data_IF_721486464399
#
_entry.id   IF_721486464399
#
_cell.length_a   1.000
_cell.length_b   1.000
_cell.length_c   1.000
_cell.angle_alpha   90.00
_cell.angle_beta   90.00
_cell.angle_gamma   90.00
#
_symmetry.space_group_name_H-M   'P 1'
#
loop_
_entity.id
_entity.type
_entity.pdbx_description
1 polymer ?
#
# COMPACT_ATOMS: atom_id res chain seq x y z
N UNK A 1 -11.90 79.58 -0.91
CA UNK A 1 -12.44 78.13 -1.54
C UNK A 1 -12.65 77.18 -1.22
N UNK A 2 -14.08 77.22 -1.48
CA UNK A 2 -14.71 76.17 -0.76
C UNK A 2 -14.13 74.83 -1.02
N UNK A 3 -14.30 73.61 -0.06
CA UNK A 3 -14.15 72.43 -0.86
C UNK A 3 -14.74 71.31 0.95
N UNK A 4 -16.22 70.87 0.45
CA UNK A 4 -17.32 70.12 0.48
C UNK A 4 -16.80 69.08 1.83
N UNK A 5 -17.83 68.85 1.82
CA UNK A 5 -17.78 67.88 3.48
C UNK A 5 -18.90 66.36 2.23
N UNK A 6 -17.76 65.06 2.44
CA UNK A 6 -18.64 64.19 2.30
C UNK A 6 -18.77 63.10 3.64
N UNK A 7 -20.31 62.86 3.65
CA UNK A 7 -20.08 61.84 5.37
C UNK A 7 -20.32 60.40 4.56
N UNK A 8 -19.40 59.59 4.93
CA UNK A 8 -19.77 58.56 4.39
C UNK A 8 -20.62 57.30 5.92
N UNK A 9 -21.60 57.01 5.67
CA UNK A 9 -22.51 56.35 6.41
C UNK A 9 -22.09 55.12 6.46
N UNK A 10 -21.39 54.12 7.35
CA UNK A 10 -21.03 52.49 7.10
C UNK A 10 -22.42 51.73 7.62
N UNK A 11 -22.83 50.97 6.85
CA UNK A 11 -23.84 50.36 7.41
C UNK A 11 -23.72 48.81 7.55
N UNK A 12 -24.07 48.26 9.22
CA UNK A 12 -23.97 46.70 9.44
C UNK A 12 -24.51 46.26 9.24
N UNK A 13 -24.53 45.16 8.43
CA UNK A 13 -25.58 44.35 8.06
C UNK A 13 -25.27 42.79 9.15
N UNK A 14 -25.80 42.90 10.11
CA UNK A 14 -25.68 41.63 10.80
C UNK A 14 -26.97 40.54 10.32
N UNK A 15 -26.61 38.98 9.53
CA UNK A 15 -27.31 38.18 9.31
C UNK A 15 -27.56 37.54 10.53
N UNK A 16 -28.38 37.58 11.23
CA UNK A 16 -28.92 36.17 12.05
C UNK A 16 -29.52 35.73 10.70
N UNK A 17 -29.37 33.95 10.72
CA UNK A 17 -29.77 33.38 10.08
C UNK A 17 -30.08 31.92 10.76
N UNK A 18 -31.72 31.74 10.92
CA UNK A 18 -31.95 30.31 11.58
C UNK A 18 -31.57 29.22 11.45
N UNK A 19 -31.46 27.92 12.36
CA UNK A 19 -31.81 26.49 12.74
C UNK A 19 -32.91 26.53 11.64
N UNK A 20 -33.22 25.51 10.90
CA UNK A 20 -33.83 24.62 10.27
C UNK A 20 -33.27 23.15 10.17
N UNK A 21 -34.38 22.29 11.02
CA UNK A 21 -34.10 20.82 10.89
C UNK A 21 -34.89 20.89 9.86
N UNK A 22 -34.24 19.47 9.04
CA UNK A 22 -34.51 18.79 7.96
C UNK A 22 -34.32 17.57 7.97
N UNK A 23 -35.52 16.90 8.19
CA UNK A 23 -35.79 15.07 8.42
C UNK A 23 -36.18 14.76 7.12
N UNK A 24 -35.03 13.98 6.38
CA UNK A 24 -34.82 13.29 5.10
C UNK A 24 -34.80 12.17 5.57
N UNK A 25 -35.49 11.05 5.52
CA UNK A 25 -35.01 9.50 5.25
C UNK A 25 -34.26 9.24 4.50
N UNK A 26 -33.72 9.04 3.99
CA UNK A 26 -32.59 8.33 3.01
C UNK A 26 -31.58 7.30 3.69
N UNK A 27 -32.22 6.46 3.19
CA UNK A 27 -31.65 4.92 3.36
C UNK A 27 -30.23 4.79 2.84
N UNK A 28 -29.51 5.82 3.92
CA UNK A 28 -28.02 5.95 3.94
C UNK A 28 -27.45 3.92 3.62
N UNK A 29 -27.26 3.25 2.41
CA UNK A 29 -26.68 2.40 2.58
C UNK A 29 -25.43 2.91 3.21
N UNK A 30 -24.89 2.23 4.45
CA UNK A 30 -23.79 2.48 5.17
C UNK A 30 -22.63 2.00 4.80
N UNK A 31 -22.09 2.87 3.61
CA UNK A 31 -20.66 2.43 3.11
C UNK A 31 -20.12 2.74 4.26
N UNK A 32 -19.32 1.38 4.98
CA UNK A 32 -18.56 1.90 5.93
C UNK A 32 -17.01 2.46 5.62
N UNK A 33 -17.16 3.22 6.20
CA UNK A 33 -15.89 4.29 6.13
C UNK A 33 -14.46 4.01 6.42
N UNK A 34 -13.20 3.80 6.31
CA UNK A 34 -12.24 3.53 7.10
C UNK A 34 -11.47 4.36 7.91
N UNK A 35 -12.12 3.94 8.72
CA UNK A 35 -12.73 5.51 9.99
C UNK A 35 -11.40 6.19 10.88
N UNK A 36 -10.24 5.13 10.82
CA UNK A 36 -8.91 5.69 11.38
C UNK A 36 -7.88 4.29 10.68
N UNK A 37 -6.78 5.42 10.30
CA UNK A 37 -5.57 4.06 10.66
C UNK A 37 -4.82 4.24 11.91
N UNK A 38 -4.16 3.02 12.85
CA UNK A 38 -3.36 2.96 13.30
C UNK A 38 -1.88 2.63 12.68
N UNK A 39 -1.03 3.18 12.91
CA UNK A 39 0.27 2.89 12.02
C UNK A 39 0.96 2.95 13.46
N UNK A 40 1.78 1.64 13.43
CA UNK A 40 3.00 1.11 14.76
C UNK A 40 4.13 0.72 13.32
N UNK A 41 5.21 1.98 13.32
CA UNK A 41 6.41 1.74 13.22
C UNK A 41 6.98 1.49 14.55
N UNK A 42 7.23 -0.02 15.28
CA UNK A 42 7.91 -0.49 15.62
C UNK A 42 9.37 0.42 16.38
N UNK A 43 9.32 0.87 17.16
CA UNK A 43 10.43 1.18 18.15
C UNK A 43 10.57 -0.33 19.54
N UNK A 44 9.32 -1.21 19.29
CA UNK A 44 9.19 -2.26 20.64
C UNK A 44 8.52 -3.76 20.10
N UNK A 45 8.80 -4.03 18.48
CA UNK A 45 8.30 -5.87 18.38
C UNK A 45 9.22 -6.62 18.55
N UNK A 46 8.67 -7.66 19.38
CA UNK A 46 9.29 -8.79 19.15
C UNK A 46 9.85 -10.10 18.17
N UNK A 47 8.45 -8.88 16.65
CA UNK A 47 9.21 -9.96 15.53
C UNK A 47 10.18 -8.50 14.81
N UNK A 48 11.46 -8.61 14.77
CA UNK A 48 12.60 -8.13 14.31
C UNK A 48 12.18 -7.84 12.27
N UNK A 49 11.20 -8.27 11.71
CA UNK A 49 11.32 -9.15 10.69
C UNK A 49 10.11 -7.73 9.86
N UNK A 50 9.31 -7.44 10.82
CA UNK A 50 8.42 -6.29 10.59
C UNK A 50 8.63 -4.89 10.24
N UNK A 51 8.02 -4.63 9.20
CA UNK A 51 8.93 -3.09 9.19
C UNK A 51 7.73 -1.98 9.61
N UNK A 52 6.42 -2.57 8.66
CA UNK A 52 5.20 -1.40 9.41
C UNK A 52 4.06 -2.37 9.75
N UNK A 53 3.26 -2.23 10.35
CA UNK A 53 2.18 -2.50 10.83
C UNK A 53 1.03 -1.14 10.60
N UNK A 54 -0.46 -1.76 9.72
CA UNK A 54 -1.49 -0.89 9.30
C UNK A 54 -2.48 -1.58 9.74
N UNK A 55 -3.47 -1.33 11.04
CA UNK A 55 -4.25 -1.36 11.32
C UNK A 55 -6.08 -0.23 10.32
N UNK A 56 -6.90 -1.01 10.23
CA UNK A 56 -8.03 0.12 9.78
C UNK A 56 -9.21 -0.68 10.26
N UNK A 57 -9.34 0.22 10.83
CA UNK A 57 -10.66 -0.18 12.06
C UNK A 57 -12.06 0.41 10.91
N UNK A 58 -12.72 -0.53 11.41
CA UNK A 58 -14.20 -0.09 10.58
C UNK A 58 -15.44 -0.36 11.60
N UNK A 59 -15.12 -0.33 12.84
CA UNK A 59 -15.75 -0.83 13.95
C UNK A 59 -14.65 -1.37 15.02
N UNK A 60 -15.66 -1.43 16.61
CA UNK A 60 -14.75 -1.79 17.39
C UNK A 60 -13.97 -3.31 17.50
N UNK A 61 -14.96 -4.22 16.53
CA UNK A 61 -14.78 -5.53 16.18
C UNK A 61 -14.52 -5.77 15.04
N UNK A 62 -14.36 -4.85 13.60
CA UNK A 62 -13.92 -4.87 12.65
C UNK A 62 -12.67 -4.65 11.95
N UNK A 63 -11.83 -4.55 12.41
CA UNK A 63 -10.40 -4.23 11.37
C UNK A 63 -9.87 -5.45 10.29
N UNK A 64 -9.00 -4.20 9.71
CA UNK A 64 -8.19 -5.15 8.71
C UNK A 64 -6.79 -4.68 9.04
N UNK A 65 -5.53 -5.53 9.04
CA UNK A 65 -4.42 -5.35 9.57
C UNK A 65 -3.58 -5.76 8.46
N UNK A 66 -2.88 -5.09 7.88
CA UNK A 66 -1.83 -4.84 7.05
C UNK A 66 -0.14 -4.82 7.51
N UNK A 67 0.48 -6.22 7.40
CA UNK A 67 2.38 -6.23 7.77
C UNK A 67 3.05 -6.40 7.10
N UNK A 68 4.23 -5.60 6.37
CA UNK A 68 5.15 -5.63 6.09
C UNK A 68 6.00 -5.83 6.11
N UNK A 69 7.22 -6.82 5.56
CA UNK A 69 8.38 -6.49 5.65
C UNK A 69 9.69 -6.03 5.68
N UNK A 70 10.75 -6.19 6.61
CA UNK A 70 11.87 -5.23 6.08
C UNK A 70 12.31 -6.74 4.70
N UNK A 71 12.89 -6.15 3.53
CA UNK A 71 13.31 -6.44 2.26
C UNK A 71 14.62 -7.75 3.26
N UNK A 72 14.25 -9.06 2.12
CA UNK A 72 15.70 -9.90 2.64
C UNK A 72 16.00 -9.94 1.08
N UNK A 73 17.33 -9.39 1.01
CA UNK A 73 17.85 -9.26 -0.83
C UNK A 73 19.49 -8.82 -0.84
N UNK A 74 19.60 -7.98 -2.00
CA UNK A 74 20.79 -7.77 -2.44
C UNK A 74 21.18 -8.55 -3.21
N UNK A 75 20.71 -9.46 -3.99
CA UNK A 75 21.23 -10.72 -4.67
C UNK A 75 21.33 -10.04 -6.40
N UNK A 76 21.48 -11.19 -7.07
CA UNK A 76 22.08 -10.69 -8.24
C UNK A 76 21.57 -11.91 -8.83
N UNK A 77 20.55 -11.34 -10.61
CA UNK A 77 20.28 -12.39 -11.62
C UNK A 77 20.12 -11.70 -12.81
N UNK A 78 20.96 -12.72 -13.68
CA UNK A 78 21.12 -12.65 -14.92
C UNK A 78 19.66 -13.18 -16.01
N UNK A 79 19.45 -11.85 -16.59
CA UNK A 79 18.25 -13.02 -17.34
C UNK A 79 19.24 -13.10 -18.59
N UNK A 80 18.09 -13.86 -19.49
CA UNK A 80 18.37 -14.55 -20.34
C UNK A 80 18.83 -13.66 -21.94
N UNK A 81 18.22 -12.69 -21.31
CA UNK A 81 18.91 -11.19 -22.67
C UNK A 81 20.26 -10.76 -21.91
N UNK A 82 20.80 -11.07 -21.07
CA UNK A 82 22.17 -10.97 -20.61
C UNK A 82 22.51 -9.57 -19.76
N UNK A 83 20.71 -9.24 -19.11
CA UNK A 83 20.85 -7.89 -18.33
C UNK A 83 21.03 -8.39 -16.95
N UNK A 84 21.41 -7.83 -16.01
CA UNK A 84 21.86 -8.09 -14.85
C UNK A 84 21.19 -7.26 -14.16
N UNK A 85 20.57 -7.81 -12.97
CA UNK A 85 19.71 -6.84 -11.81
C UNK A 85 19.77 -7.58 -10.92
N UNK A 86 19.58 -6.30 -9.43
CA UNK A 86 19.45 -6.64 -7.88
C UNK A 86 18.45 -6.66 -7.63
N UNK A 87 18.13 -7.83 -7.27
CA UNK A 87 16.81 -8.12 -6.51
C UNK A 87 16.61 -7.90 -4.61
N UNK A 88 14.93 -7.86 -4.61
CA UNK A 88 15.06 -8.02 -2.71
C UNK A 88 13.68 -8.50 -2.91
N UNK A 89 13.27 -9.18 -2.16
CA UNK A 89 12.38 -9.93 -1.31
C UNK A 89 11.55 -9.17 0.07
N UNK A 90 10.19 -9.53 -0.20
CA UNK A 90 9.94 -8.84 0.81
C UNK A 90 8.37 -9.66 0.81
N UNK A 91 7.45 -9.62 2.01
CA UNK A 91 6.21 -10.19 2.33
C UNK A 91 5.15 -9.16 3.01
N UNK A 92 4.28 -9.42 2.83
CA UNK A 92 2.90 -8.83 3.18
C UNK A 92 1.50 -9.91 3.34
N UNK A 93 1.63 -9.59 4.80
CA UNK A 93 0.47 -10.36 5.61
C UNK A 93 -0.54 -9.23 5.47
N UNK A 94 -1.84 -10.01 5.37
CA UNK A 94 -2.99 -9.55 5.52
C UNK A 94 -4.05 -9.74 6.41
N UNK A 95 -4.52 -9.95 7.38
CA UNK A 95 -5.46 -10.41 8.87
C UNK A 95 -6.87 -9.28 8.45
N UNK A 96 -7.59 -10.45 8.40
CA UNK A 96 -9.45 -9.85 8.15
C UNK A 96 -9.91 -10.65 9.50
N UNK A 97 -10.28 -9.53 10.22
CA UNK A 97 -11.16 -9.61 12.01
C UNK A 97 -12.41 -9.09 11.26
N UNK A 98 -12.91 -8.96 10.44
CA UNK A 98 -14.42 -8.40 10.28
C UNK A 98 -15.15 -10.26 10.03
N UNK A 99 -16.22 -10.19 9.89
CA UNK A 99 -17.16 -10.98 9.86
C UNK A 99 -17.77 -11.40 8.96
N UNK A 100 -17.46 -10.93 7.53
CA UNK A 100 -17.51 -11.08 6.34
C UNK A 100 -16.38 -11.41 5.54
N UNK A 101 -16.40 -12.07 4.89
CA UNK A 101 -15.05 -12.21 3.64
C UNK A 101 -14.72 -11.14 2.86
N UNK A 102 -13.04 -11.08 2.88
CA UNK A 102 -12.86 -9.84 2.25
C UNK A 102 -12.29 -10.52 0.78
N UNK A 103 -12.79 -10.01 -0.28
CA UNK A 103 -11.42 -9.98 -1.64
C UNK A 103 -10.27 -9.19 -1.90
N UNK A 104 -8.80 -9.36 -1.99
CA UNK A 104 -8.09 -8.69 -2.61
C UNK A 104 -7.75 -8.67 -3.92
N UNK A 105 -7.45 -7.70 -4.85
CA UNK A 105 -7.14 -7.68 -6.01
C UNK A 105 -5.51 -6.85 -6.16
N UNK A 106 -4.79 -6.93 -6.26
CA UNK A 106 -3.45 -6.63 -6.88
C UNK A 106 -3.17 -6.93 -8.52
N UNK A 107 -3.28 -5.67 -8.62
CA UNK A 107 -2.64 -5.11 -10.07
C UNK A 107 -1.91 -4.32 -10.47
N UNK A 108 -1.06 -4.32 -10.88
CA UNK A 108 0.06 -3.17 -11.24
C UNK A 108 0.08 -3.03 -12.81
N UNK A 109 -0.68 -1.33 -12.78
CA UNK A 109 -0.88 -0.95 -13.89
C UNK A 109 0.21 -0.69 -15.06
N UNK A 110 1.76 -1.32 -14.61
CA UNK A 110 2.70 -0.50 -14.83
C UNK A 110 4.14 -2.06 -14.96
N UNK A 111 4.82 -1.79 -15.51
CA UNK A 111 5.66 -3.13 -15.16
C UNK A 111 7.20 -2.81 -14.82
N UNK A 112 7.13 -1.48 -14.80
CA UNK A 112 8.42 -0.79 -13.98
C UNK A 112 7.77 1.01 -13.53
N UNK A 113 8.27 1.01 -12.79
CA UNK A 113 8.29 2.58 -11.93
C UNK A 113 9.55 3.18 -11.96
N UNK A 114 9.97 4.46 -12.41
CA UNK A 114 10.88 5.21 -11.76
C UNK A 114 10.58 6.09 -10.13
N UNK A 115 11.34 6.00 -9.51
CA UNK A 115 11.26 6.56 -8.22
C UNK A 115 11.78 7.79 -8.16
N UNK A 116 11.41 9.02 -7.38
CA UNK A 116 11.45 10.11 -8.33
C UNK A 116 13.01 10.52 -7.39
N UNK A 117 12.97 9.95 -6.06
CA UNK A 117 14.55 10.15 -5.53
C UNK A 117 15.98 9.44 -5.72
N UNK A 118 15.54 8.64 -7.30
CA UNK A 118 16.88 7.91 -7.52
C UNK A 118 16.46 8.06 -9.26
N UNK A 119 16.63 9.57 -10.00
CA UNK A 119 15.69 9.68 -11.24
C UNK A 119 16.53 8.51 -12.24
N UNK A 120 15.97 8.76 -13.53
CA UNK A 120 16.28 8.06 -14.41
C UNK A 120 16.61 6.18 -13.85
N UNK A 121 16.33 5.81 -12.76
CA UNK A 121 15.97 4.06 -12.01
C UNK A 121 14.86 3.63 -11.83
N UNK A 122 14.44 2.45 -13.15
CA UNK A 122 13.27 2.37 -12.67
C UNK A 122 13.29 0.94 -11.90
N UNK A 123 12.42 0.80 -11.18
CA UNK A 123 12.23 -0.58 -10.51
C UNK A 123 10.73 -1.42 -11.15
N UNK A 124 11.18 -2.77 -11.25
CA UNK A 124 10.06 -3.91 -11.84
C UNK A 124 9.70 -4.26 -10.24
N UNK A 125 8.25 -4.48 -10.42
CA UNK A 125 7.46 -5.00 -9.17
C UNK A 125 7.17 -6.68 -10.00
N UNK A 126 7.30 -7.74 -9.02
CA UNK A 126 6.67 -9.08 -9.26
C UNK A 126 6.24 -9.03 -8.54
N UNK A 127 4.61 -10.46 -8.70
CA UNK A 127 4.17 -11.06 -6.68
C UNK A 127 4.13 -12.49 -7.57
N UNK A 128 4.99 -13.63 -7.13
CA UNK A 128 4.85 -14.39 -7.18
C UNK A 128 3.45 -15.17 -6.55
N UNK A 129 3.00 -16.34 -7.41
CA UNK A 129 1.63 -16.72 -6.35
C UNK A 129 1.90 -17.68 -5.64
N UNK A 130 2.67 -17.93 -4.97
CA UNK A 130 3.57 -18.36 -3.80
C UNK A 130 2.51 -17.75 -2.36
N UNK A 131 2.24 -18.52 -1.03
CA UNK A 131 1.68 -18.36 -0.22
C UNK A 131 3.08 -18.15 0.81
N UNK A 132 2.94 -17.20 1.43
CA UNK A 132 4.07 -17.02 2.62
C UNK A 132 3.24 -17.35 3.32
N UNK A 133 4.26 -17.76 4.95
CA UNK A 133 3.85 -18.29 6.11
C UNK A 133 4.34 -17.67 7.33
N UNK A 134 4.53 -17.67 8.36
CA UNK A 134 4.91 -17.17 9.50
C UNK A 134 6.75 -17.89 9.69
N UNK A 135 6.39 -19.08 9.57
CA UNK A 135 7.09 -20.06 10.09
C UNK A 135 8.47 -20.01 8.99
N UNK A 136 8.61 -19.25 7.76
CA UNK A 136 9.25 -18.96 6.46
C UNK A 136 10.26 -17.50 6.80
N UNK A 137 9.68 -16.79 7.84
CA UNK A 137 10.26 -15.75 8.21
C UNK A 137 11.86 -15.66 8.25
N UNK A 138 12.22 -16.77 9.06
CA UNK A 138 13.83 -17.02 9.25
C UNK A 138 15.05 -17.42 7.94
N UNK A 139 14.03 -17.97 6.94
CA UNK A 139 14.37 -18.89 6.24
C UNK A 139 15.32 -17.82 4.60
N UNK A 140 16.05 -18.05 3.80
CA UNK A 140 16.42 -17.79 3.41
C UNK A 140 15.56 -16.92 1.77
N UNK A 141 15.75 -15.61 1.64
CA UNK A 141 14.29 -15.25 0.89
C UNK A 141 12.99 -15.07 1.22
N UNK A 142 12.77 -15.28 2.68
CA UNK A 142 11.61 -15.59 2.90
C UNK A 142 11.03 -17.03 2.74
N UNK A 143 12.03 -18.48 2.05
CA UNK A 143 11.73 -19.55 1.93
C UNK A 143 10.97 -19.66 0.66
N UNK A 144 10.87 -18.32 -0.03
CA UNK A 144 10.62 -18.57 -1.61
C UNK A 144 12.11 -19.04 -2.57
N UNK A 145 11.54 -19.92 -3.35
CA UNK A 145 12.42 -20.64 -4.33
C UNK A 145 12.56 -20.50 -5.60
N UNK A 146 12.70 -20.68 -6.80
CA UNK A 146 12.77 -21.06 -7.84
C UNK A 146 12.69 -19.76 -9.16
N UNK A 147 13.25 -18.84 -7.85
CA UNK A 147 13.11 -16.96 -8.54
C UNK A 147 13.53 -16.85 -9.70
N UNK A 148 14.88 -17.89 -10.20
CA UNK A 148 15.22 -16.80 -11.52
C UNK A 148 14.05 -17.59 -12.75
N UNK A 149 13.84 -18.47 -13.00
CA UNK A 149 12.70 -19.27 -13.46
C UNK A 149 11.61 -18.28 -13.64
N UNK A 150 10.90 -18.10 -12.38
CA UNK A 150 10.22 -17.48 -12.58
C UNK A 150 10.42 -15.48 -12.95
N UNK A 151 11.37 -15.09 -12.85
CA UNK A 151 11.63 -13.98 -13.32
C UNK A 151 11.43 -13.76 -14.72
N UNK A 152 13.00 -15.03 -14.99
CA UNK A 152 12.99 -15.29 -16.93
C UNK A 152 11.38 -15.18 -17.44
N UNK A 153 10.44 -15.71 -17.24
CA UNK A 153 8.85 -15.75 -17.70
C UNK A 153 8.39 -14.28 -17.16
N UNK A 154 8.72 -13.65 -16.52
CA UNK A 154 7.51 -12.68 -15.64
C UNK A 154 8.39 -10.86 -15.20
N UNK A 155 9.57 -10.83 -15.98
CA UNK A 155 10.18 -9.95 -15.69
C UNK A 155 9.51 -8.67 -16.73
N UNK A 156 8.97 -9.10 -17.66
CA UNK A 156 8.88 -7.95 -18.51
C UNK A 156 6.91 -7.68 -19.04
N UNK A 157 6.64 -8.14 -17.66
CA UNK A 157 4.82 -7.90 -18.00
C UNK A 157 4.71 -8.09 -16.14
N UNK A 158 2.98 -7.19 -16.83
CA UNK A 158 2.98 -6.79 -15.26
C UNK A 158 2.42 -7.82 -14.66
N UNK A 159 2.37 -7.33 -12.74
CA UNK A 159 2.28 -8.40 -11.94
C UNK A 159 0.72 -8.13 -11.72
N UNK A 160 0.21 -9.44 -11.27
CA UNK A 160 -1.19 -9.28 -10.19
C UNK A 160 -1.81 -10.27 -9.14
N UNK A 161 -2.06 -10.22 -8.27
CA UNK A 161 -2.37 -11.29 -7.22
C UNK A 161 -3.47 -11.17 -7.19
N UNK A 162 -4.84 -12.47 -6.86
CA UNK A 162 -6.14 -12.13 -6.27
C UNK A 162 -5.73 -13.55 -4.74
N UNK A 163 -6.71 -12.63 -3.92
CA UNK A 163 -6.80 -13.91 -2.59
C UNK A 163 -8.15 -13.10 -1.88
N UNK A 164 -8.66 -14.22 -1.90
CA UNK A 164 -9.99 -14.37 -0.58
C UNK A 164 -9.30 -14.73 1.07
N UNK A 165 -9.96 -13.83 1.75
CA UNK A 165 -9.48 -14.15 2.59
C UNK A 165 -10.89 -13.94 3.93
N UNK A 166 -11.05 -15.25 4.39
CA UNK A 166 -12.34 -16.08 5.49
C UNK A 166 -12.18 -14.96 6.31
N UNK A 167 -13.50 -14.64 7.11
CA UNK A 167 -13.38 -14.38 8.21
C UNK A 167 -12.70 -14.79 9.30
N UNK A 168 -12.20 -13.80 10.42
CA UNK A 168 -11.25 -14.11 11.38
C UNK A 168 -9.73 -14.52 10.62
N UNK A 169 -9.80 -15.02 9.03
CA UNK A 169 -8.55 -15.27 9.15
C UNK A 169 -7.15 -14.16 8.70
N UNK A 170 -5.86 -15.22 8.23
CA UNK A 170 -4.91 -14.18 7.43
C UNK A 170 -3.91 -15.02 6.06
N UNK A 171 -3.79 -14.36 5.50
CA UNK A 171 -2.95 -14.63 4.50
C UNK A 171 -1.84 -14.15 4.04
N UNK A 172 -0.76 -14.36 3.67
CA UNK A 172 0.60 -14.34 3.16
C UNK A 172 0.90 -14.17 1.55
N UNK A 173 1.71 -13.35 0.93
CA UNK A 173 1.90 -13.33 -0.40
C UNK A 173 3.32 -12.58 -0.13
N UNK A 174 4.34 -12.58 -1.55
CA UNK A 174 5.27 -12.49 -1.55
C UNK A 174 5.24 -11.11 -2.52
N UNK A 175 6.46 -10.26 -2.25
CA UNK A 175 6.51 -9.33 -3.58
C UNK A 175 8.03 -8.66 -3.95
N UNK A 176 8.61 -8.77 -4.84
CA UNK A 176 9.88 -8.90 -5.10
C UNK A 176 10.03 -7.74 -6.31
N UNK A 177 11.10 -6.80 -5.76
CA UNK A 177 11.42 -5.98 -6.49
C UNK A 177 12.43 -5.75 -7.35
N UNK A 178 12.93 -5.44 -8.15
CA UNK A 178 14.12 -6.01 -9.42
C UNK A 178 15.05 -4.35 -9.65
N UNK A 179 15.82 -4.12 -10.44
CA UNK A 179 16.66 -3.11 -10.73
C UNK A 179 17.99 -3.58 -11.56
N UNK A 180 17.86 -2.99 -12.29
CA UNK A 180 18.86 -3.18 -13.88
C UNK A 180 20.42 -2.45 -12.35
N UNK A 181 21.52 -3.14 -12.98
CA UNK A 181 22.65 -3.40 -12.14
C UNK A 181 23.36 -2.49 -13.40
N UNK A 182 22.73 -1.06 -13.09
CA UNK A 182 23.55 0.34 -14.03
C UNK A 182 23.92 1.21 -12.80
N UNK A 183 25.32 1.86 -12.63
CA UNK A 183 25.96 2.72 -11.92
C UNK A 183 25.91 2.68 -10.38
N UNK A 184 25.70 3.41 -9.72
CA UNK A 184 25.90 3.32 -8.00
C UNK A 184 24.93 2.38 -7.56
N UNK A 185 25.86 2.11 -5.95
CA UNK A 185 25.00 1.06 -5.24
C UNK A 185 24.11 2.01 -4.26
N UNK A 186 23.07 1.74 -3.94
CA UNK A 186 21.84 2.45 -3.54
C UNK A 186 21.74 1.60 -1.90
N UNK A 187 21.23 1.96 -1.11
CA UNK A 187 20.94 2.12 0.50
C UNK A 187 19.35 0.60 0.57
N UNK A 188 18.83 0.32 1.32
CA UNK A 188 17.76 -0.83 1.31
C UNK A 188 16.67 0.14 1.13
N UNK A 189 16.09 -0.51 -0.09
CA UNK A 189 14.49 0.29 0.02
C UNK A 189 13.44 -0.98 1.25
N UNK A 190 12.73 0.55 1.10
CA UNK A 190 11.75 0.29 1.91
C UNK A 190 10.45 0.26 1.12
N UNK A 191 9.32 -0.95 1.44
CA UNK A 191 8.00 -1.11 0.59
C UNK A 191 7.16 -1.55 1.70
N UNK A 192 6.28 -0.73 1.26
CA UNK A 192 4.50 -0.93 2.10
C UNK A 192 3.21 -1.00 1.21
N UNK A 193 2.19 -2.27 1.32
CA UNK A 193 1.11 -1.90 1.33
C UNK A 193 0.12 -1.27 2.07
N UNK A 194 -0.56 -0.53 1.59
CA UNK A 194 -1.38 0.53 2.63
C UNK A 194 -2.73 1.14 1.93
N UNK A 195 -3.87 1.16 3.00
CA UNK A 195 -5.10 1.48 2.03
C UNK A 195 -5.15 2.97 2.04
N UNK A 196 -6.17 3.22 1.18
CA UNK A 196 -6.92 5.14 1.24
C UNK A 196 -8.30 4.75 1.45
N UNK A 197 -8.98 4.42 1.88
CA UNK A 197 -10.73 3.88 1.70
C UNK A 197 -10.70 1.97 1.18
N UNK A 198 -11.02 2.16 0.07
CA UNK A 198 -11.55 0.84 -0.73
C UNK A 198 -9.71 0.82 -1.56
N UNK A 199 -9.05 1.50 -1.72
CA UNK A 199 -8.03 1.38 -2.99
C UNK A 199 -6.80 1.19 -2.31
N UNK A 200 -5.92 0.22 -2.79
CA UNK A 200 -4.51 -0.67 -2.17
C UNK A 200 -3.79 0.39 -2.89
N UNK A 201 -2.45 0.74 -2.17
CA UNK A 201 -1.23 1.78 -2.46
C UNK A 201 0.01 0.62 -2.05
N UNK A 202 0.68 0.46 -2.83
CA UNK A 202 2.10 -0.43 -2.71
C UNK A 202 2.91 0.88 -3.04
N UNK A 203 3.95 1.03 -2.27
CA UNK A 203 4.85 2.32 -1.51
C UNK A 203 6.43 1.78 -1.62
N UNK A 204 7.52 2.34 -2.67
CA UNK A 204 8.64 2.38 -2.66
C UNK A 204 9.48 3.57 -2.66
N UNK A 205 9.75 3.52 -1.16
CA UNK A 205 10.26 4.89 -0.90
C UNK A 205 9.45 5.99 -0.71
N UNK A 206 9.55 6.99 -1.55
CA UNK A 206 8.94 8.12 -1.90
C UNK A 206 7.46 7.72 -3.29
N UNK A 207 7.69 6.69 -4.10
CA UNK A 207 6.67 6.65 -5.13
C UNK A 207 6.00 5.59 -4.33
N UNK A 208 4.59 6.32 -4.88
CA UNK A 208 3.21 5.67 -4.55
C UNK A 208 2.44 4.94 -5.42
N UNK A 209 1.96 3.96 -5.54
CA UNK A 209 1.37 3.19 -6.25
C UNK A 209 0.24 2.81 -6.69
N UNK A 210 -0.94 3.38 -6.56
CA UNK A 210 -2.62 2.72 -6.68
C UNK A 210 -2.11 1.26 -7.62
N UNK A 211 -2.51 0.25 -6.85
CA UNK A 211 -2.20 -0.90 -7.46
C UNK A 211 -3.36 -2.16 -7.10
N UNK A 212 -4.77 -1.53 -7.11
CA UNK A 212 -5.68 -3.12 -6.63
C UNK A 212 -6.69 -2.00 -5.71
N UNK A 213 -7.29 -2.95 -5.26
CA UNK A 213 -8.46 -2.85 -4.08
C UNK A 213 -8.72 -3.76 -3.21
N UNK A 214 -9.87 -3.94 -2.22
CA UNK A 214 -10.86 -4.03 -1.22
C UNK A 214 -12.19 -4.41 -1.89
N UNK A 215 -12.39 -5.65 -1.78
CA UNK A 215 -13.97 -5.42 -1.69
C UNK A 215 -14.43 -7.04 -0.65
N UNK A 216 -15.39 -6.12 0.12
CA UNK A 216 -16.11 -7.56 0.87
C UNK A 216 -18.04 -7.85 0.20
N UNK A 217 -17.42 -9.25 0.56
CA UNK A 217 -18.62 -9.80 -0.27
C UNK A 217 -20.22 -9.97 1.01
#
# INVERSE_FOLDING_TARGET
>A
MKTIKILLVLVIITFFSCKKDIKSGLHTVNVETLDSVKSTKNSTNKNKSIYTKYEYIYSESKSLIIQNSFPKGGMRYKAPNGKEYIYAVFWTRISNKTPDAVDFKIDFPLNSYEIPTLPVKYYKILIPSDTMTLDKIPLFNYGLTNLESFFDKNIDKPSSLKRSIKPKESTGFYVVTLRLMEGTQYGILRTEFTLKGKNLFYKIRDKEIKCGSIEKK
#
